data_IF_988299010026
#
_entry.id   IF_988299010026
#
_cell.length_a   1.000
_cell.length_b   1.000
_cell.length_c   1.000
_cell.angle_alpha   90.00
_cell.angle_beta   90.00
_cell.angle_gamma   90.00
#
_symmetry.space_group_name_H-M   'P 1'
#
loop_
_entity.id
_entity.type
_entity.pdbx_description
1 polymer ?
#
# COMPACT_ATOMS: atom_id res chain seq x y z
N UNK A 1 -26.31 2.79 52.87
CA UNK A 1 -25.74 1.62 53.00
C UNK A 1 -25.11 2.07 51.64
N UNK A 2 -23.84 2.38 51.93
CA UNK A 2 -22.47 2.34 51.18
C UNK A 2 -22.12 3.04 50.21
N UNK A 3 -21.76 4.17 49.89
CA UNK A 3 -20.63 4.48 48.65
C UNK A 3 -19.95 3.30 47.86
N UNK A 4 -19.93 3.53 46.67
CA UNK A 4 -18.49 3.31 45.61
C UNK A 4 -18.88 3.39 44.40
N UNK A 5 -17.95 4.63 43.62
CA UNK A 5 -16.77 5.23 42.31
C UNK A 5 -17.35 4.44 41.22
N UNK A 6 -17.78 5.11 39.90
CA UNK A 6 -16.95 6.17 39.23
C UNK A 6 -16.11 5.80 38.47
N UNK A 7 -16.62 6.64 37.16
CA UNK A 7 -16.10 7.13 36.08
C UNK A 7 -16.45 7.08 34.82
N UNK A 8 -17.10 8.07 33.72
CA UNK A 8 -16.05 8.80 33.22
C UNK A 8 -15.68 8.19 31.99
N UNK A 9 -16.10 8.34 30.90
CA UNK A 9 -16.18 9.90 30.03
C UNK A 9 -16.99 9.44 28.68
N UNK A 10 -18.56 10.24 28.36
CA UNK A 10 -18.26 11.01 27.09
C UNK A 10 -18.15 10.69 25.80
N UNK A 11 -19.54 10.06 24.90
CA UNK A 11 -19.19 10.04 24.00
C UNK A 11 -19.74 11.49 23.48
N UNK A 12 -19.16 12.47 22.78
CA UNK A 12 -19.75 13.66 22.07
C UNK A 12 -20.23 13.50 20.85
N UNK A 13 -21.26 12.79 19.78
CA UNK A 13 -22.00 13.31 18.91
C UNK A 13 -21.63 14.37 18.07
N UNK A 14 -21.29 14.12 17.20
CA UNK A 14 -21.31 15.75 15.99
C UNK A 14 -22.20 15.05 14.95
N UNK A 15 -23.76 15.49 15.21
CA UNK A 15 -24.89 15.45 14.63
C UNK A 15 -24.68 17.08 14.12
N UNK A 16 -24.61 17.58 12.90
CA UNK A 16 -24.67 19.26 12.69
C UNK A 16 -25.10 19.13 11.20
N UNK A 17 -26.58 19.06 11.20
CA UNK A 17 -26.91 19.55 9.71
C UNK A 17 -26.30 20.51 9.31
N UNK A 18 -25.91 20.91 7.58
CA UNK A 18 -25.47 22.01 7.06
C UNK A 18 -25.95 21.91 5.89
N UNK A 19 -27.14 23.18 5.67
CA UNK A 19 -27.40 23.40 4.12
C UNK A 19 -26.93 24.69 3.43
N UNK A 20 -26.26 24.18 2.21
CA UNK A 20 -25.81 25.01 1.34
C UNK A 20 -25.16 26.43 1.05
N UNK A 21 -23.63 26.12 0.85
CA UNK A 21 -23.04 27.01 0.01
C UNK A 21 -22.36 26.20 -1.44
N UNK A 22 -22.56 26.31 -2.52
CA UNK A 22 -21.75 25.55 -4.01
C UNK A 22 -20.53 26.52 -4.11
N UNK A 23 -19.44 26.30 -3.67
CA UNK A 23 -18.65 27.07 -3.80
C UNK A 23 -16.64 26.10 -3.49
N UNK A 24 -17.31 25.82 -3.13
CA UNK A 24 -15.81 24.57 -2.25
C UNK A 24 -15.97 22.76 -3.24
N UNK A 25 -15.69 22.94 -4.67
CA UNK A 25 -16.16 22.03 -5.60
C UNK A 25 -14.33 21.74 -6.34
N UNK A 26 -13.41 22.72 -5.55
CA UNK A 26 -12.14 22.68 -5.97
C UNK A 26 -10.97 22.42 -4.25
N UNK A 27 -10.40 21.29 -4.34
CA UNK A 27 -9.72 21.13 -3.09
C UNK A 27 -9.91 20.13 -1.82
N UNK A 28 -10.89 19.35 -2.05
CA UNK A 28 -11.20 17.71 -1.94
C UNK A 28 -9.77 16.86 -2.69
N UNK A 29 -8.61 17.53 -2.01
CA UNK A 29 -7.47 16.12 -1.96
C UNK A 29 -8.16 15.43 -1.74
N UNK A 30 -8.22 14.24 -2.36
CA UNK A 30 -8.60 13.37 -1.87
C UNK A 30 -7.07 12.63 -1.66
N UNK A 31 -7.13 12.00 0.05
CA UNK A 31 -5.65 12.02 0.51
C UNK A 31 -4.90 11.40 -0.13
N UNK A 32 -3.70 12.02 -0.74
CA UNK A 32 -2.59 11.43 -1.90
C UNK A 32 -1.96 9.99 -0.67
N UNK A 33 -2.61 9.00 -1.46
CA UNK A 33 -2.71 7.61 -1.34
C UNK A 33 -1.32 7.16 -0.92
N UNK A 34 -0.33 7.88 0.40
CA UNK A 34 1.18 7.78 0.61
C UNK A 34 1.44 6.49 0.03
N UNK A 35 1.20 5.68 -0.69
CA UNK A 35 1.88 3.94 -0.32
C UNK A 35 3.35 4.41 -0.64
N UNK A 36 3.67 4.40 0.22
CA UNK A 36 5.37 4.29 -0.04
C UNK A 36 5.47 3.12 0.92
N UNK A 37 4.31 2.26 1.09
CA UNK A 37 4.18 1.04 1.82
C UNK A 37 3.71 -0.25 0.99
N UNK A 38 4.32 -1.12 1.44
CA UNK A 38 4.10 -2.86 0.45
C UNK A 38 2.88 -2.97 0.89
N UNK A 39 2.19 -3.26 -0.76
CA UNK A 39 0.63 -4.11 -0.76
C UNK A 39 0.22 -5.46 0.00
N UNK A 40 -0.45 -5.38 1.07
CA UNK A 40 -0.95 -6.58 1.27
C UNK A 40 -0.77 -7.39 0.48
N UNK A 41 -0.58 -9.34 1.10
CA UNK A 41 -0.43 -10.40 0.38
C UNK A 41 -2.12 -10.72 -0.63
N UNK A 42 -2.02 -10.52 -1.66
CA UNK A 42 -2.93 -11.03 -2.19
C UNK A 42 -3.36 -12.44 -2.01
N UNK A 43 -4.92 -12.77 -2.15
CA UNK A 43 -5.40 -13.99 -1.99
C UNK A 43 -4.93 -14.77 -3.57
N UNK A 44 -5.19 -16.62 -3.39
CA UNK A 44 -4.81 -16.79 -4.21
C UNK A 44 -3.56 -17.51 -5.12
N UNK A 45 -2.52 -16.78 -4.12
CA UNK A 45 -1.28 -17.21 -4.07
C UNK A 45 -0.77 -18.40 -4.40
N UNK A 46 -0.24 -18.89 -5.15
CA UNK A 46 1.02 -19.70 -4.77
C UNK A 46 1.78 -20.26 -3.50
N UNK A 47 1.60 -21.29 -2.85
CA UNK A 47 2.24 -21.09 -1.02
C UNK A 47 3.53 -20.65 -1.25
N UNK A 48 4.64 -20.61 -1.97
CA UNK A 48 5.66 -20.35 -1.91
C UNK A 48 6.02 -18.27 -2.31
N UNK A 49 4.94 -18.39 -3.42
CA UNK A 49 4.84 -16.74 -3.12
C UNK A 49 4.33 -16.38 -2.24
N UNK A 50 3.76 -16.71 -1.56
CA UNK A 50 2.33 -15.96 -0.46
C UNK A 50 3.84 -15.91 0.99
N UNK A 51 4.28 -17.02 1.19
CA UNK A 51 5.04 -17.48 1.87
C UNK A 51 6.52 -16.00 2.15
N UNK A 52 7.22 -16.35 1.15
CA UNK A 52 7.96 -15.31 0.48
C UNK A 52 7.72 -14.05 0.65
N UNK A 53 5.71 -12.99 0.55
CA UNK A 53 5.92 -11.98 0.62
C UNK A 53 5.15 -11.51 1.88
N UNK A 54 4.60 -12.55 2.64
CA UNK A 54 4.92 -12.69 4.31
C UNK A 54 6.12 -12.26 4.36
N UNK A 55 7.38 -12.86 4.41
CA UNK A 55 8.13 -12.81 5.30
C UNK A 55 8.97 -11.84 4.81
N UNK A 56 8.62 -11.53 3.62
CA UNK A 56 9.35 -9.60 2.87
C UNK A 56 8.47 -8.34 3.51
N UNK A 57 7.22 -8.56 4.12
CA UNK A 57 6.10 -7.59 4.35
C UNK A 57 7.05 -7.63 6.02
N UNK A 58 7.17 -8.56 6.80
CA UNK A 58 7.72 -8.41 8.24
C UNK A 58 9.06 -8.26 8.10
N UNK A 59 10.15 -8.21 7.14
CA UNK A 59 11.27 -7.77 6.88
C UNK A 59 11.70 -6.30 6.92
N UNK A 60 10.57 -5.74 5.68
CA UNK A 60 10.13 -4.52 5.66
C UNK A 60 9.64 -3.65 6.60
N UNK A 61 8.95 -4.52 7.93
CA UNK A 61 8.25 -3.55 8.91
C UNK A 61 9.28 -3.68 10.32
N UNK A 62 10.24 -4.68 10.12
CA UNK A 62 11.17 -4.50 10.60
C UNK A 62 12.52 -3.68 10.22
N UNK A 63 12.57 -3.08 9.44
CA UNK A 63 13.28 -1.65 8.72
C UNK A 63 14.48 -2.47 8.08
N UNK A 64 14.33 -3.97 7.52
CA UNK A 64 15.32 -4.78 6.99
C UNK A 64 15.31 -4.71 5.23
N UNK A 65 15.34 -3.49 4.84
CA UNK A 65 14.95 -3.37 3.25
C UNK A 65 15.62 -4.12 2.27
N UNK A 66 16.72 -4.56 2.89
CA UNK A 66 17.77 -5.41 2.07
C UNK A 66 16.64 -6.77 2.03
N UNK A 67 16.58 -7.42 2.82
CA UNK A 67 15.65 -8.74 3.04
C UNK A 67 14.21 -8.58 2.56
N UNK A 68 13.68 -7.76 2.50
CA UNK A 68 12.49 -7.51 2.03
C UNK A 68 12.85 -7.76 0.87
N UNK A 69 13.47 -7.05 0.14
CA UNK A 69 13.58 -6.90 -1.14
C UNK A 69 14.14 -8.51 -1.99
N UNK A 70 15.11 -9.16 -1.42
CA UNK A 70 14.95 -10.57 -1.40
C UNK A 70 13.76 -11.00 -1.53
N UNK A 71 13.05 -11.18 -0.60
CA UNK A 71 11.10 -11.98 -0.22
C UNK A 71 10.51 -11.64 -1.67
N UNK A 72 10.81 -10.44 -1.90
CA UNK A 72 9.93 -10.13 -2.84
C UNK A 72 10.49 -10.25 -4.17
N UNK A 73 11.42 -10.39 -4.51
CA UNK A 73 12.24 -11.07 -5.92
C UNK A 73 11.45 -12.78 -5.64
N UNK A 74 11.57 -13.30 -4.81
CA UNK A 74 11.35 -14.24 -4.42
C UNK A 74 10.00 -14.90 -4.69
N UNK A 75 9.01 -13.80 -4.37
CA UNK A 75 7.99 -14.22 -4.21
C UNK A 75 7.08 -13.96 -5.58
N UNK A 76 7.97 -13.00 -6.45
CA UNK A 76 7.91 -12.62 -8.17
C UNK A 76 8.58 -13.39 -8.48
N UNK A 77 9.00 -14.48 -8.85
CA UNK A 77 9.91 -15.41 -9.07
C UNK A 77 8.71 -16.67 -8.89
N UNK A 78 8.04 -16.93 -7.75
CA UNK A 78 6.67 -18.05 -7.65
C UNK A 78 5.72 -17.67 -8.16
N UNK A 79 5.29 -16.08 -8.96
CA UNK A 79 3.87 -15.72 -8.95
C UNK A 79 4.55 -14.48 -9.91
N UNK A 80 4.73 -14.58 -11.24
CA UNK A 80 5.08 -13.64 -11.85
C UNK A 80 4.27 -12.79 -12.60
N UNK A 81 3.32 -13.30 -12.56
CA UNK A 81 1.79 -12.25 -13.25
C UNK A 81 0.72 -11.29 -12.04
N UNK A 82 1.93 -11.36 -11.03
CA UNK A 82 0.83 -10.85 -9.91
C UNK A 82 1.29 -9.50 -9.83
N UNK A 83 0.19 -8.59 -10.05
CA UNK A 83 0.61 -7.03 -9.69
C UNK A 83 0.84 -6.65 -8.69
N UNK A 84 0.45 -6.91 -7.32
CA UNK A 84 1.09 -6.62 -6.22
C UNK A 84 2.23 -7.21 -5.67
N UNK A 85 2.59 -8.42 -6.19
CA UNK A 85 4.02 -8.50 -5.91
C UNK A 85 5.35 -7.78 -7.22
N UNK A 86 4.79 -7.38 -7.73
CA UNK A 86 5.61 -6.49 -8.76
C UNK A 86 5.70 -4.98 -7.97
N UNK A 87 4.61 -4.51 -7.66
CA UNK A 87 4.45 -3.74 -6.67
C UNK A 87 5.50 -3.13 -5.57
N UNK A 88 5.19 -4.70 -4.88
CA UNK A 88 6.37 -4.59 -2.98
C UNK A 88 7.68 -4.58 -3.78
N UNK A 89 7.91 -5.61 -4.84
CA UNK A 89 9.55 -5.21 -5.90
C UNK A 89 10.19 -3.95 -6.15
N UNK A 90 9.27 -3.51 -6.82
CA UNK A 90 9.57 -2.04 -7.11
C UNK A 90 9.38 -1.04 -6.20
N UNK A 91 8.82 -1.22 -5.15
CA UNK A 91 8.82 -0.27 -4.06
C UNK A 91 10.07 -0.63 -3.18
N UNK A 92 10.64 -1.58 -3.08
CA UNK A 92 11.89 -1.73 -2.52
C UNK A 92 13.07 -1.85 -3.12
N UNK A 93 13.50 -1.66 -4.39
CA UNK A 93 13.98 -1.31 -5.34
C UNK A 93 14.12 0.04 -5.37
N UNK A 94 12.73 1.09 -5.22
CA UNK A 94 12.71 2.78 -5.02
C UNK A 94 13.42 3.01 -4.26
N UNK A 95 13.54 2.13 -2.78
CA UNK A 95 14.08 2.36 -1.46
C UNK A 95 14.99 2.26 -1.97
N UNK A 96 15.69 1.51 -1.91
CA UNK A 96 17.10 0.74 -2.05
C UNK A 96 18.15 1.51 -3.40
N UNK A 97 17.36 2.97 -4.05
CA UNK A 97 17.96 3.62 -4.90
C UNK A 97 18.17 3.38 -6.42
N UNK A 98 17.89 1.84 -6.59
CA UNK A 98 17.53 1.61 -7.46
C UNK A 98 16.62 1.99 -9.02
N UNK A 99 16.18 3.11 -8.76
CA UNK A 99 15.42 3.48 -9.17
C UNK A 99 14.53 2.35 -10.91
N UNK A 100 16.28 2.57 -12.07
CA UNK A 100 16.01 1.44 -13.23
C UNK A 100 15.04 0.20 -12.85
N UNK A 101 15.15 -0.89 -12.21
CA UNK A 101 14.58 -1.87 -11.54
C UNK A 101 13.40 -1.23 -10.91
N UNK A 102 13.13 -0.60 -10.06
CA UNK A 102 11.63 0.19 -9.64
C UNK A 102 11.19 0.35 -10.63
N UNK A 103 11.20 0.66 -11.87
CA UNK A 103 10.90 1.56 -13.23
C UNK A 103 9.82 0.23 -13.75
N UNK A 104 11.10 -0.80 -14.11
CA UNK A 104 11.02 -2.06 -15.09
C UNK A 104 9.50 -2.64 -13.72
N UNK A 105 9.84 -3.04 -12.57
CA UNK A 105 8.67 -3.32 -11.87
C UNK A 105 7.41 -2.47 -11.46
N UNK A 106 7.46 -1.38 -11.49
CA UNK A 106 6.03 -0.36 -11.59
C UNK A 106 5.85 -0.85 -13.30
N UNK A 107 6.30 -0.99 -13.96
CA UNK A 107 5.57 -0.81 -14.99
C UNK A 107 5.04 -2.63 -15.46
N UNK A 108 5.45 -3.21 -14.95
CA UNK A 108 4.96 -5.07 -14.76
C UNK A 108 3.57 -4.98 -13.88
N UNK A 109 4.07 -4.00 -12.63
CA UNK A 109 2.58 -3.78 -11.60
C UNK A 109 1.33 -3.20 -12.57
N UNK A 110 1.96 -2.26 -12.89
CA UNK A 110 0.82 -1.64 -14.23
C UNK A 110 0.11 -2.24 -15.06
N UNK A 111 0.58 -3.29 -15.65
CA UNK A 111 0.48 -3.82 -16.75
C UNK A 111 -0.70 -5.24 -16.63
N UNK A 112 -0.25 -5.87 -15.15
CA UNK A 112 -0.64 -7.07 -14.91
C UNK A 112 -1.94 -6.36 -13.85
N UNK A 113 -1.90 -5.14 -13.45
CA UNK A 113 -3.13 -4.88 -13.06
C UNK A 113 -4.43 -4.93 -12.79
N UNK A 114 -4.73 -5.09 -14.50
CA UNK A 114 -6.13 -5.15 -15.01
C UNK A 114 -6.97 -4.08 -14.56
N UNK A 115 -8.31 -3.76 -14.21
CA UNK A 115 -8.98 -2.89 -13.08
C UNK A 115 -8.45 -2.37 -11.89
N UNK A 116 -7.46 -3.13 -11.30
CA UNK A 116 -7.02 -2.55 -10.04
C UNK A 116 -6.77 -1.42 -10.07
N UNK A 117 -7.60 -0.48 -9.33
CA UNK A 117 -7.08 1.24 -9.64
C UNK A 117 -6.00 1.67 -9.04
N UNK A 118 -6.42 1.07 -7.13
CA UNK A 118 -4.88 0.76 -6.65
C UNK A 118 -3.65 1.19 -7.16
N UNK A 119 -2.84 0.28 -7.29
CA UNK A 119 -1.85 -0.09 -8.47
C UNK A 119 -1.22 0.88 -9.36
N UNK A 120 -2.57 1.20 -10.36
CA UNK A 120 -2.77 2.23 -11.56
C UNK A 120 -2.70 3.21 -11.09
N UNK A 121 -3.09 3.97 -9.87
CA UNK A 121 -3.72 5.67 -9.25
C UNK A 121 -1.74 5.80 -8.21
N UNK A 122 -1.54 4.41 -8.09
CA UNK A 122 -0.24 4.48 -7.36
C UNK A 122 0.85 5.76 -7.32
N UNK A 123 0.90 6.57 -6.57
CA UNK A 123 1.72 7.50 -6.63
C UNK A 123 2.97 7.11 -7.08
N UNK A 124 4.21 5.98 -6.53
CA UNK A 124 5.28 5.83 -7.23
C UNK A 124 5.08 4.92 -8.64
N UNK A 125 3.71 4.71 -8.82
CA UNK A 125 3.87 4.00 -10.34
C UNK A 125 3.85 5.21 -10.86
N UNK A 126 3.25 6.06 -10.88
CA UNK A 126 2.80 6.81 -11.37
C UNK A 126 4.06 8.41 -12.15
N UNK A 127 5.18 8.19 -10.53
CA UNK A 127 6.25 8.93 -11.37
C UNK A 127 6.84 8.26 -11.99
N UNK A 128 7.07 7.03 -11.17
CA UNK A 128 8.35 5.95 -12.29
C UNK A 128 7.57 6.02 -14.04
N UNK A 129 6.56 5.87 -13.86
CA UNK A 129 5.74 5.79 -15.54
C UNK A 129 5.36 6.90 -16.27
N UNK A 130 6.00 8.07 -15.10
CA UNK A 130 5.61 9.41 -15.97
C UNK A 130 3.91 9.89 -16.43
N UNK A 131 2.99 9.32 -15.94
CA UNK A 131 2.01 9.20 -15.87
C UNK A 131 0.70 9.81 -15.08
#
# INVERSE_FOLDING_TARGET
>A
MRFLKSSLLAIFAFSTLAIVAPAFADSFEEPEENVNVPMSTPTGLPPAARDHNNAGLEAWKNGNKAEAKSHFADAVKAAPNSADLHYNLGLAYHVAGDHAKATEEFKLAYSNAGDNRLIKSAKLTKQHLKK
#
